data_IF_801103227478
#
_entry.id   IF_801103227478
#
_cell.length_a   1.000
_cell.length_b   1.000
_cell.length_c   1.000
_cell.angle_alpha   90.00
_cell.angle_beta   90.00
_cell.angle_gamma   90.00
#
_symmetry.space_group_name_H-M   'P 1'
#
loop_
_entity.id
_entity.type
_entity.pdbx_description
1 polymer ?
#
# COMPACT_ATOMS: atom_id res chain seq x y z
N UNK A 1 13.67 9.73 -2.99
CA UNK A 1 12.51 9.81 -2.75
C UNK A 1 11.90 7.91 -3.06
N UNK A 2 10.87 7.74 -2.18
CA UNK A 2 11.17 6.27 -2.11
C UNK A 2 9.86 6.03 -3.89
N UNK A 3 10.08 4.96 -4.43
CA UNK A 3 8.93 4.10 -5.34
C UNK A 3 7.18 4.57 -5.10
N UNK A 4 6.56 4.61 -5.74
CA UNK A 4 5.15 4.73 -5.03
C UNK A 4 4.43 3.29 -5.80
N UNK A 5 3.18 3.06 -4.89
CA UNK A 5 2.69 1.71 -4.25
C UNK A 5 1.68 2.03 -5.39
N UNK A 6 1.49 0.46 -5.81
CA UNK A 6 0.67 0.23 -6.33
C UNK A 6 -0.27 -1.58 -6.35
N UNK A 7 -1.38 -1.54 -6.70
CA UNK A 7 -2.30 -2.14 -6.56
C UNK A 7 -1.84 -4.00 -6.87
N UNK A 8 -1.50 -4.62 -5.98
CA UNK A 8 -0.86 -6.07 -5.95
C UNK A 8 0.75 -5.85 -6.27
N UNK A 9 1.12 -4.81 -5.52
CA UNK A 9 2.69 -4.51 -5.18
C UNK A 9 2.62 -5.31 -3.57
N UNK A 10 4.00 -5.66 -3.09
CA UNK A 10 4.02 -6.47 -2.34
C UNK A 10 4.36 -6.25 -1.09
N UNK A 11 3.64 -6.31 0.14
CA UNK A 11 3.93 -6.17 1.74
C UNK A 11 4.99 -7.32 2.60
N UNK A 12 5.80 -7.02 3.40
CA UNK A 12 7.15 -7.75 3.88
C UNK A 12 6.76 -7.27 4.73
N UNK A 13 7.20 -7.81 6.07
CA UNK A 13 7.40 -8.08 7.33
C UNK A 13 9.25 -7.41 7.42
N UNK A 14 9.80 -6.88 8.22
CA UNK A 14 11.19 -6.44 8.08
C UNK A 14 11.54 -7.71 8.67
N UNK A 15 12.81 -8.08 8.12
CA UNK A 15 13.97 -9.39 8.77
C UNK A 15 14.48 -8.41 9.72
N UNK A 16 15.19 -7.59 9.12
CA UNK A 16 16.15 -6.41 10.58
C UNK A 16 15.94 -5.20 10.12
N UNK A 17 15.38 -4.46 11.39
CA UNK A 17 15.51 -3.34 10.98
C UNK A 17 14.85 -2.53 9.99
N UNK A 18 15.26 -1.89 8.88
CA UNK A 18 15.17 -1.84 7.86
C UNK A 18 15.20 -2.22 6.47
N UNK A 19 15.61 -3.49 6.06
CA UNK A 19 15.33 -4.61 4.93
C UNK A 19 14.47 -5.60 5.22
N UNK A 20 13.48 -5.37 4.03
CA UNK A 20 11.90 -6.36 4.02
C UNK A 20 12.47 -7.91 4.10
N UNK A 21 12.07 -8.34 4.98
CA UNK A 21 12.22 -10.04 4.43
C UNK A 21 11.44 -10.33 3.25
N UNK A 22 10.64 -11.71 3.48
CA UNK A 22 10.33 -12.72 2.37
C UNK A 22 8.76 -12.15 2.05
N UNK A 23 8.01 -11.72 1.22
CA UNK A 23 6.92 -11.23 0.99
C UNK A 23 5.97 -12.02 0.91
N UNK A 24 5.01 -11.31 2.24
CA UNK A 24 3.98 -11.97 2.81
C UNK A 24 2.61 -11.82 2.83
N UNK A 25 2.14 -11.05 1.95
CA UNK A 25 1.23 -10.47 1.08
C UNK A 25 1.19 -9.14 -0.11
N UNK A 26 0.15 -8.86 -0.62
CA UNK A 26 -0.28 -7.62 -1.66
C UNK A 26 -1.11 -6.92 -1.18
N UNK A 27 -0.70 -5.87 -1.88
CA UNK A 27 -1.82 -4.64 -1.77
C UNK A 27 -2.81 -4.74 -2.24
N UNK A 28 -4.16 -4.00 -2.22
CA UNK A 28 -5.48 -4.52 -2.94
C UNK A 28 -6.23 -5.55 -2.23
N UNK A 29 -7.74 -5.51 -2.38
CA UNK A 29 -8.61 -6.43 -1.91
C UNK A 29 -7.61 -7.80 -3.09
N UNK A 30 -8.44 -9.07 -2.03
CA UNK A 30 -8.68 -10.56 -2.76
C UNK A 30 -8.98 -10.21 -4.37
N UNK A 31 -8.21 -10.55 -5.12
CA UNK A 31 -8.84 -10.12 -6.73
C UNK A 31 -7.74 -9.46 -7.30
N UNK A 32 -7.22 -8.30 -6.63
CA UNK A 32 -6.79 -7.17 -7.19
C UNK A 32 -6.83 -5.79 -7.80
N UNK A 33 -8.39 -5.81 -7.43
CA UNK A 33 -8.85 -5.03 -8.50
C UNK A 33 -9.42 -3.51 -7.78
N UNK A 34 -8.92 -2.31 -8.40
CA UNK A 34 -9.24 -0.95 -7.59
C UNK A 34 -10.64 -0.55 -8.04
N UNK A 35 -11.27 0.06 -7.27
CA UNK A 35 -12.17 1.09 -7.11
C UNK A 35 -12.09 2.25 -7.91
N UNK A 36 -13.31 2.87 -8.95
CA UNK A 36 -13.33 4.03 -9.71
C UNK A 36 -13.24 5.09 -8.34
N UNK A 37 -12.62 6.24 -8.66
CA UNK A 37 -12.19 7.31 -7.74
C UNK A 37 -13.86 7.94 -7.27
N UNK A 38 -14.05 8.61 -6.23
CA UNK A 38 -15.10 9.07 -5.29
C UNK A 38 -15.72 7.65 -5.10
N UNK A 39 -15.54 6.44 -5.45
CA UNK A 39 -16.13 5.13 -5.05
C UNK A 39 -16.43 5.44 -3.45
N UNK A 40 -17.64 4.97 -2.22
CA UNK A 40 -17.24 4.94 -1.38
C UNK A 40 -16.63 3.90 -0.74
N UNK A 41 -15.76 4.62 0.05
CA UNK A 41 -14.64 2.89 0.35
C UNK A 41 -13.29 2.82 -0.93
N UNK A 42 -13.46 3.63 -2.38
CA UNK A 42 -12.06 3.60 -2.60
C UNK A 42 -10.96 3.70 -1.73
N UNK A 43 -10.66 4.18 -1.01
CA UNK A 43 -9.44 4.34 -0.23
C UNK A 43 -8.91 2.45 0.12
N UNK A 44 -9.84 2.33 0.65
CA UNK A 44 -9.72 0.25 1.56
C UNK A 44 -9.33 -0.58 -0.13
N UNK A 45 -10.03 0.04 -1.25
CA UNK A 45 -9.89 -0.82 -2.27
C UNK A 45 -8.59 -0.35 -3.43
N UNK A 46 -8.40 1.17 -3.16
CA UNK A 46 -7.22 1.63 -4.08
C UNK A 46 -7.83 2.64 -5.20
N UNK A 47 -7.36 3.54 -5.75
CA UNK A 47 -7.94 4.56 -6.56
C UNK A 47 -7.35 4.17 -7.60
N UNK A 48 -8.71 3.81 -9.31
CA UNK A 48 -8.32 3.47 -10.63
C UNK A 48 -8.24 4.82 -11.52
N UNK A 49 -8.60 6.30 -10.73
CA UNK A 49 -8.13 7.19 -11.91
C UNK A 49 -6.51 7.45 -12.52
N UNK A 50 -5.71 7.08 -11.28
CA UNK A 50 -4.47 7.55 -11.57
C UNK A 50 -3.68 6.10 -11.94
N UNK A 51 -2.94 5.50 -12.84
CA UNK A 51 -2.45 4.60 -13.43
C UNK A 51 -1.04 4.88 -12.92
N UNK A 52 0.07 4.17 -12.54
CA UNK A 52 1.45 4.28 -12.31
C UNK A 52 1.55 2.99 -12.82
N UNK A 53 2.80 3.36 -13.62
CA UNK A 53 3.30 2.20 -14.58
C UNK A 53 2.28 1.11 -14.70
N UNK A 54 1.10 1.29 -15.33
CA UNK A 54 0.14 0.76 -16.16
C UNK A 54 -0.82 -0.18 -15.20
N UNK A 55 -0.56 0.29 -13.70
CA UNK A 55 -1.44 -0.60 -12.45
C UNK A 55 -2.19 0.58 -11.64
N UNK A 56 -3.05 0.47 -10.89
CA UNK A 56 -3.72 1.21 -10.14
C UNK A 56 -2.87 2.12 -8.77
N UNK A 57 -2.91 3.45 -8.71
CA UNK A 57 -2.11 3.37 -7.46
C UNK A 57 -2.88 2.99 -6.25
N UNK A 58 -1.96 2.52 -5.21
CA UNK A 58 -1.97 2.54 -3.74
C UNK A 58 -2.10 3.97 -2.96
N UNK A 59 -2.88 4.17 -2.31
CA UNK A 59 -3.22 5.32 -1.46
C UNK A 59 -2.99 4.49 0.27
N UNK A 60 -2.88 5.58 0.94
CA UNK A 60 -2.98 5.45 2.40
C UNK A 60 -4.46 5.03 2.63
N UNK A 61 -5.07 4.17 3.46
CA UNK A 61 -5.97 3.34 3.52
C UNK A 61 -6.39 2.31 2.66
N UNK A 62 -5.59 1.82 2.14
CA UNK A 62 -5.76 0.90 1.12
C UNK A 62 -5.52 -0.47 1.58
N UNK A 63 -6.43 -1.41 1.44
CA UNK A 63 -6.22 -3.08 2.31
C UNK A 63 -5.14 -3.53 1.46
N UNK A 64 -4.47 -4.46 2.46
CA UNK A 64 -3.62 -5.60 1.91
C UNK A 64 -3.80 -6.57 2.65
N UNK A 65 -3.58 -7.56 1.64
CA UNK A 65 -4.31 -9.01 2.27
C UNK A 65 -2.71 -9.70 2.33
N UNK A 66 -2.98 -10.49 3.68
CA UNK A 66 -1.74 -11.07 4.29
C UNK A 66 -2.23 -12.55 4.00
N UNK A 67 -0.69 -13.09 3.67
CA UNK A 67 -1.06 -14.58 3.03
C UNK A 67 -0.62 -15.72 4.51
N UNK A 68 -0.56 -14.73 5.75
CA UNK A 68 0.10 -15.63 6.59
C UNK A 68 -0.74 -15.75 7.80
N UNK A 69 -1.68 -17.04 8.08
CA UNK A 69 -2.30 -17.78 8.79
C UNK A 69 -1.66 -18.36 10.09
N UNK A 70 -2.28 -17.99 10.99
CA UNK A 70 -3.57 -17.55 11.63
C UNK A 70 -4.19 -16.21 11.93
N UNK A 71 -2.59 -15.29 12.84
CA UNK A 71 -2.66 -14.62 12.84
C UNK A 71 -3.11 -12.96 12.31
N UNK A 72 -3.20 -12.82 10.91
CA UNK A 72 -3.22 -11.65 9.85
C UNK A 72 -4.72 -12.30 9.35
N UNK A 73 -5.28 -13.40 9.25
CA UNK A 73 -6.47 -13.65 8.66
C UNK A 73 -7.43 -13.43 9.18
N UNK A 74 -7.42 -13.39 10.85
CA UNK A 74 -8.31 -12.31 11.18
C UNK A 74 -8.59 -10.75 10.62
N UNK A 75 -7.18 -10.05 10.65
CA UNK A 75 -7.31 -8.89 9.78
C UNK A 75 -8.46 -8.32 8.81
N UNK A 76 -8.60 -9.34 7.72
CA UNK A 76 -9.51 -9.10 6.53
C UNK A 76 -9.06 -7.78 5.91
N UNK A 77 -10.46 -7.06 6.56
CA UNK A 77 -10.59 -5.70 5.42
C UNK A 77 -9.77 -4.60 6.30
N UNK A 78 -9.69 -5.17 7.19
CA UNK A 78 -8.56 -3.72 8.36
C UNK A 78 -7.42 -3.90 8.58
N UNK A 79 -6.83 -5.07 7.58
CA UNK A 79 -5.02 -5.30 7.35
C UNK A 79 -4.99 -3.83 6.28
N UNK A 80 -4.86 -2.67 6.58
CA UNK A 80 -4.52 -1.60 5.63
C UNK A 80 -3.22 -0.74 5.95
N UNK A 81 -2.69 -0.11 4.54
CA UNK A 81 -1.53 1.17 4.45
C UNK A 81 -1.92 1.89 5.32
N UNK A 82 -1.16 2.53 6.67
CA UNK A 82 -0.68 3.28 7.26
C UNK A 82 0.58 3.97 6.77
N UNK A 83 0.51 5.65 6.80
CA UNK A 83 1.71 6.46 6.85
C UNK A 83 3.01 5.99 7.59
N UNK A 84 4.10 5.83 7.03
CA UNK A 84 5.67 5.92 7.57
C UNK A 84 5.62 6.84 8.78
N UNK A 85 6.21 6.50 10.05
CA UNK A 85 6.57 7.25 11.11
C UNK A 85 8.10 7.48 11.45
N UNK A 86 8.15 8.72 11.12
CA UNK A 86 7.47 9.64 11.29
C UNK A 86 6.69 10.02 9.84
N UNK A 87 5.52 10.87 10.12
CA UNK A 87 4.87 10.82 8.52
C UNK A 87 5.81 12.31 8.02
N UNK A 88 5.58 12.21 6.27
CA UNK A 88 6.18 12.83 6.17
C UNK A 88 5.55 14.66 5.62
N UNK A 89 6.59 15.54 6.18
CA UNK A 89 6.39 16.66 6.67
C UNK A 89 5.34 17.59 5.11
N UNK A 90 5.46 16.84 3.60
CA UNK A 90 4.76 16.89 2.70
C UNK A 90 4.55 15.62 2.28
N UNK A 91 2.98 15.93 1.15
CA UNK A 91 2.56 14.49 1.20
C UNK A 91 2.05 14.66 -0.52
N UNK A 92 2.32 14.15 -1.56
CA UNK A 92 1.41 13.83 -2.94
C UNK A 92 -0.20 13.24 -2.38
N UNK A 93 -1.25 13.43 -3.28
CA UNK A 93 -2.51 13.21 -3.02
C UNK A 93 -2.92 12.84 -4.04
N UNK A 94 -3.39 11.28 -4.10
CA UNK A 94 -3.82 11.06 -5.55
C UNK A 94 -5.56 10.34 -5.06
N UNK A 95 -6.10 11.21 -5.67
CA UNK A 95 -7.79 10.81 -5.47
C UNK A 95 -7.75 11.85 -4.05
N UNK A 96 -7.28 12.89 -3.83
CA UNK A 96 -7.68 13.38 -2.18
C UNK A 96 -6.99 12.36 -1.16
N UNK A 97 -5.91 11.17 -1.43
CA UNK A 97 -5.86 10.62 -0.58
C UNK A 97 -4.33 10.62 -0.50
N UNK A 98 -3.30 10.63 0.54
CA UNK A 98 -2.15 10.27 0.59
C UNK A 98 -1.67 9.01 -0.37
N UNK A 99 -1.07 9.48 -1.11
CA UNK A 99 -0.16 8.94 -2.19
C UNK A 99 0.54 7.56 -1.19
N UNK A 100 0.75 5.65 -1.63
CA UNK A 100 1.28 5.13 -1.10
C UNK A 100 2.64 4.77 -1.55
N UNK A 101 3.73 4.75 -0.87
CA UNK A 101 5.24 4.65 -1.52
C UNK A 101 5.93 3.43 -0.43
N UNK A 102 7.05 2.67 -1.07
CA UNK A 102 7.77 1.93 -0.72
C UNK A 102 8.27 2.23 0.46
N UNK A 103 7.79 1.14 1.85
CA UNK A 103 8.84 2.14 2.84
C UNK A 103 7.24 2.39 3.89
N UNK A 104 5.99 2.46 3.75
CA UNK A 104 4.86 2.76 4.50
C UNK A 104 4.57 1.25 5.08
N UNK A 105 4.29 1.67 6.06
CA UNK A 105 3.80 0.67 7.18
C UNK A 105 2.13 0.10 7.04
N UNK A 106 1.90 -1.44 6.71
CA UNK A 106 0.63 -1.88 7.67
C UNK A 106 0.20 -1.66 8.77
N UNK A 107 -1.11 -1.96 8.68
CA UNK A 107 -2.11 -2.51 10.53
C UNK A 107 -1.50 -3.60 11.21
N UNK A 108 -1.08 -4.67 10.32
CA UNK A 108 -0.35 -5.77 10.63
C UNK A 108 1.34 -5.41 10.54
N UNK A 109 1.60 -4.31 10.82
CA UNK A 109 3.20 -4.37 10.91
C UNK A 109 4.29 -4.63 9.96
N UNK A 110 3.60 -5.08 9.06
CA UNK A 110 4.24 -5.59 7.88
C UNK A 110 4.66 -3.76 7.07
N UNK A 111 5.50 -3.92 5.97
CA UNK A 111 5.49 -2.49 5.14
C UNK A 111 5.82 -2.95 3.65
N UNK A 112 4.88 -1.80 3.07
CA UNK A 112 5.30 -1.67 1.48
C UNK A 112 6.64 -2.28 0.87
N UNK A 113 6.87 -3.15 0.18
CA UNK A 113 8.33 -3.69 0.40
C UNK A 113 9.33 -3.99 -1.45
N UNK A 114 7.70 -3.76 -1.91
CA UNK A 114 7.97 -3.22 -3.83
C UNK A 114 7.09 -1.90 -4.39
N UNK A 115 7.42 -1.33 -5.10
CA UNK A 115 6.96 -0.08 -5.61
C UNK A 115 7.13 0.09 -7.43
N UNK A 116 6.67 0.90 -8.16
CA UNK A 116 7.17 1.03 -9.09
C UNK A 116 8.28 1.93 -9.21
N UNK A 117 9.77 1.76 -9.60
CA UNK A 117 11.23 2.34 -9.58
C UNK A 117 10.48 3.51 -10.70
N UNK A 118 9.87 3.13 -11.81
CA UNK A 118 10.01 5.01 -12.42
C UNK A 118 8.62 5.76 -12.33
N UNK A 119 8.63 5.44 -11.05
CA UNK A 119 7.49 6.94 -10.68
C UNK A 119 8.42 6.64 -8.46
N UNK A 120 8.68 8.38 -8.88
CA UNK A 120 9.41 8.71 -7.17
C UNK A 120 8.26 9.79 -6.29
N UNK A 121 7.67 9.08 -5.06
CA UNK A 121 6.80 9.84 -4.56
C UNK A 121 7.55 10.99 -3.37
N UNK A 122 7.25 12.06 -3.89
CA UNK A 122 8.46 12.78 -2.71
C UNK A 122 8.04 13.49 -1.77
N UNK A 123 8.12 14.28 -0.98
CA UNK A 123 7.68 15.11 0.66
C UNK A 123 8.43 14.26 1.97
#
# INVERSE_FOLDING_TARGET
MPPAARIGDKISHLATGVTPGPPTGTIGPPGGQALPPGTPGAPLLGVSSVLIAGRPAAVVGTVCVCEKPPQHAVLLLTNRIVPAVPPPLRRVLIGGHQAARRGDATTCKAVVSTGATTVLIGG
#
